data_IF_055916139523
#
_entry.id   IF_055916139523
#
_cell.length_a   1.000
_cell.length_b   1.000
_cell.length_c   1.000
_cell.angle_alpha   90.00
_cell.angle_beta   90.00
_cell.angle_gamma   90.00
#
_symmetry.space_group_name_H-M   'P 1'
#
loop_
_entity.id
_entity.type
_entity.pdbx_description
1 polymer ?
#
# COMPACT_ATOMS: atom_id res chain seq x y z
N UNK A 1 -16.92 4.07 12.46
CA UNK A 1 -15.55 3.92 12.39
C UNK A 1 -15.42 4.59 10.47
N UNK A 2 -14.97 5.48 10.36
CA UNK A 2 -14.60 5.78 8.92
C UNK A 2 -13.14 5.05 8.90
N UNK A 3 -13.70 3.87 7.98
CA UNK A 3 -12.21 3.30 7.23
C UNK A 3 -11.31 4.66 6.86
N UNK A 4 -10.18 5.23 7.41
CA UNK A 4 -9.61 6.19 6.81
C UNK A 4 -8.94 5.41 5.41
N UNK A 5 -9.81 5.68 4.51
CA UNK A 5 -9.29 5.68 2.80
C UNK A 5 -7.93 6.80 2.38
N UNK A 6 -6.98 6.02 2.98
CA UNK A 6 -5.53 7.06 2.69
C UNK A 6 -5.83 7.08 1.36
N UNK A 7 -5.51 7.75 0.37
CA UNK A 7 -5.11 8.15 -0.73
C UNK A 7 -3.94 8.34 -1.32
N UNK A 8 -3.08 6.97 -1.63
CA UNK A 8 -1.59 7.32 -2.17
C UNK A 8 -1.81 7.74 -3.40
N UNK A 9 -1.14 8.39 -3.95
CA UNK A 9 -0.78 8.89 -5.13
C UNK A 9 0.66 8.87 -5.81
N UNK A 10 0.59 7.19 -6.62
CA UNK A 10 2.01 6.83 -7.23
C UNK A 10 2.38 7.44 -8.46
N UNK A 11 3.30 8.23 -8.72
CA UNK A 11 3.33 8.41 -9.90
C UNK A 11 4.74 6.85 -11.04
N UNK A 12 4.85 7.01 -11.39
CA UNK A 12 5.13 5.68 -12.53
C UNK A 12 5.42 6.10 -14.13
N UNK A 13 6.76 5.27 -14.33
CA UNK A 13 6.76 5.32 -15.79
C UNK A 13 5.63 5.45 -16.48
N UNK A 14 5.38 5.94 -17.76
CA UNK A 14 4.13 5.69 -18.81
C UNK A 14 4.04 3.92 -18.83
N UNK A 15 4.98 3.36 -19.93
CA UNK A 15 5.25 1.78 -20.23
C UNK A 15 5.28 0.95 -18.99
N UNK A 16 5.62 1.09 -17.66
CA UNK A 16 5.04 0.63 -16.64
C UNK A 16 3.66 0.31 -16.58
N UNK A 17 3.11 1.38 -16.42
CA UNK A 17 1.47 1.91 -16.16
C UNK A 17 0.77 1.06 -17.19
N UNK A 18 1.22 1.12 -18.54
CA UNK A 18 0.40 0.49 -20.10
C UNK A 18 0.87 -0.76 -19.70
N UNK A 19 2.00 -1.06 -19.49
CA UNK A 19 2.53 -2.98 -19.03
C UNK A 19 1.46 -3.34 -18.17
N UNK A 20 1.40 -2.74 -16.84
CA UNK A 20 0.53 -3.11 -15.41
C UNK A 20 -0.80 -3.44 -15.84
N UNK A 21 -1.34 -2.36 -16.86
CA UNK A 21 -3.06 -2.26 -17.41
C UNK A 21 -3.20 -3.17 -18.00
N UNK A 22 -2.57 -4.04 -19.04
CA UNK A 22 -2.33 -4.52 -20.04
C UNK A 22 -2.45 -5.78 -19.21
N UNK A 23 -1.51 -6.01 -18.11
CA UNK A 23 -1.25 -7.50 -17.53
C UNK A 23 -2.80 -7.36 -16.45
N UNK A 24 -3.04 -6.25 -16.31
CA UNK A 24 -4.40 -6.57 -15.05
C UNK A 24 -6.03 -6.91 -15.72
N UNK A 25 -5.73 -6.06 -17.04
CA UNK A 25 -6.66 -6.36 -18.49
C UNK A 25 -6.93 -8.07 -18.66
N UNK A 26 -5.22 -8.37 -19.11
CA UNK A 26 -5.73 -9.72 -19.41
C UNK A 26 -5.91 -10.89 -18.51
N UNK A 27 -6.54 -10.69 -17.21
CA UNK A 27 -6.16 -11.22 -16.19
C UNK A 27 -8.10 -11.07 -15.59
N UNK A 28 -8.50 -10.19 -16.53
CA UNK A 28 -10.15 -9.84 -15.93
C UNK A 28 -9.83 -9.29 -14.46
N UNK A 29 -9.21 -8.25 -14.22
CA UNK A 29 -8.98 -7.68 -13.03
C UNK A 29 -8.67 -6.57 -12.76
N UNK A 30 -9.50 -6.01 -11.70
CA UNK A 30 -9.21 -4.00 -11.92
C UNK A 30 -7.59 -4.15 -11.25
N UNK A 31 -7.04 -3.12 -12.07
CA UNK A 31 -5.96 -2.41 -11.17
C UNK A 31 -5.78 -2.06 -10.02
N UNK A 32 -6.92 -1.61 -9.31
CA UNK A 32 -7.11 -1.31 -8.00
C UNK A 32 -7.01 -2.19 -7.20
N UNK A 33 -7.48 -3.72 -7.75
CA UNK A 33 -7.66 -4.53 -6.95
C UNK A 33 -6.32 -5.87 -6.47
N UNK A 34 -5.33 -5.54 -7.97
CA UNK A 34 -4.34 -6.30 -7.75
C UNK A 34 -2.93 -5.26 -7.25
N UNK A 35 -3.70 -4.02 -7.38
CA UNK A 35 -2.33 -3.89 -6.68
C UNK A 35 -2.63 -3.40 -5.22
N UNK A 36 -3.91 -3.61 -4.74
CA UNK A 36 -4.40 -4.13 -3.15
C UNK A 36 -3.76 -5.60 -2.77
N UNK A 37 -4.05 -6.91 -3.75
CA UNK A 37 -3.35 -7.85 -3.24
C UNK A 37 -1.75 -7.98 -3.08
N UNK A 38 -1.22 -7.52 -4.17
CA UNK A 38 0.33 -7.11 -4.36
C UNK A 38 0.83 -6.39 -3.32
N UNK A 39 0.35 -5.56 -2.32
CA UNK A 39 0.31 -4.80 -1.38
C UNK A 39 0.48 -5.33 -0.50
N UNK A 40 -0.87 -6.06 -0.27
CA UNK A 40 -1.00 -7.06 1.24
C UNK A 40 0.28 -8.13 0.98
N UNK A 41 0.44 -8.48 -0.01
CA UNK A 41 1.59 -9.82 0.14
C UNK A 41 3.12 -9.14 0.25
N UNK A 42 3.37 -8.53 -0.05
CA UNK A 42 4.43 -7.55 -0.57
C UNK A 42 4.26 -7.09 1.40
N UNK A 43 3.43 -6.57 1.70
CA UNK A 43 3.85 -6.25 3.75
C UNK A 43 3.90 -7.43 4.03
N UNK A 44 3.25 -8.76 3.93
CA UNK A 44 2.97 -9.79 4.94
C UNK A 44 4.14 -10.41 4.55
N UNK A 45 5.13 -10.57 3.21
CA UNK A 45 6.51 -11.10 3.28
C UNK A 45 7.34 -9.98 4.10
N UNK A 46 7.35 -8.48 3.82
CA UNK A 46 7.92 -7.84 4.28
C UNK A 46 8.23 -7.75 5.91
N UNK A 47 6.94 -7.91 6.60
CA UNK A 47 6.81 -7.91 7.87
C UNK A 47 7.67 -8.51 8.57
N UNK A 48 8.05 -10.04 7.94
CA UNK A 48 8.52 -10.72 8.54
C UNK A 48 10.38 -10.35 8.61
N UNK A 49 10.69 -9.92 7.63
CA UNK A 49 12.29 -9.12 7.53
C UNK A 49 12.78 -7.40 7.85
N UNK A 50 11.25 -6.86 7.70
CA UNK A 50 11.37 -4.92 7.82
C UNK A 50 10.15 -4.28 8.53
N UNK A 51 9.71 -5.20 9.35
CA UNK A 51 8.70 -4.63 10.14
C UNK A 51 9.04 -3.32 11.16
N UNK A 52 10.49 -3.48 11.75
CA UNK A 52 10.77 -2.48 12.38
C UNK A 52 11.47 -1.55 11.79
N UNK A 53 11.97 -1.50 10.21
CA UNK A 53 12.28 -0.29 9.06
C UNK A 53 11.04 0.76 9.14
N UNK A 54 9.52 0.31 9.28
CA UNK A 54 8.49 0.94 8.62
C UNK A 54 7.77 1.20 9.86
N UNK A 55 7.84 0.90 11.01
CA UNK A 55 7.58 1.43 12.18
C UNK A 55 8.15 2.73 12.40
N UNK A 56 7.95 3.68 11.89
CA UNK A 56 7.86 5.30 11.91
C UNK A 56 7.22 5.38 13.29
N UNK A 57 7.77 6.29 14.46
CA UNK A 57 7.03 6.50 15.51
C UNK A 57 5.84 7.05 15.24
N UNK A 58 5.35 6.43 15.87
CA UNK A 58 3.21 6.38 15.97
C UNK A 58 3.40 7.79 16.88
N UNK A 59 3.20 8.64 16.46
CA UNK A 59 3.25 9.93 16.82
C UNK A 59 2.68 10.43 18.38
N UNK A 60 3.20 10.87 19.11
CA UNK A 60 2.44 11.60 20.42
C UNK A 60 1.12 11.51 20.70
N UNK A 61 0.46 10.49 21.20
CA UNK A 61 -1.03 11.08 21.92
C UNK A 61 -0.47 12.14 23.44
N UNK A 62 -0.44 13.14 23.72
CA UNK A 62 -0.09 13.27 24.99
C UNK A 62 -1.26 13.39 25.71
N UNK A 63 -0.83 12.43 27.02
CA UNK A 63 -1.66 11.93 27.69
C UNK A 63 -1.05 13.19 29.15
N UNK A 64 -1.55 14.27 28.89
CA UNK A 64 -1.28 15.16 29.69
C UNK A 64 -2.61 14.89 31.05
N UNK A 65 -2.20 14.17 31.99
CA UNK A 65 -3.26 14.10 32.85
C UNK A 65 -2.82 14.39 34.68
N UNK A 66 -2.88 15.53 34.79
CA UNK A 66 -2.98 15.65 36.21
C UNK A 66 -3.35 17.65 36.15
#
# INVERSE_FOLDING_TARGET
MAIKDSGMRIRVEKELREAFVQACRAQDRAAADVLRDFMRTFTSKQQRGQADLFAGPRASVNEHNQ
#
